data_IF_064533185046
#
_entry.id   IF_064533185046
#
_cell.length_a   1.000
_cell.length_b   1.000
_cell.length_c   1.000
_cell.angle_alpha   90.00
_cell.angle_beta   90.00
_cell.angle_gamma   90.00
#
_symmetry.space_group_name_H-M   'P 1'
#
loop_
_entity.id
_entity.type
_entity.pdbx_description
1 polymer ?
#
# COMPACT_ATOMS: atom_id res chain seq x y z
N UNK A 1 -13.86 -25.50 -7.37
CA UNK A 1 -13.49 -25.61 -6.81
C UNK A 1 -12.99 -24.45 -5.75
N UNK A 2 -13.22 -24.59 -4.63
CA UNK A 2 -13.49 -23.17 -3.15
C UNK A 2 -12.05 -23.24 -2.52
N UNK A 3 -11.13 -22.21 -3.04
CA UNK A 3 -9.93 -22.12 -2.11
C UNK A 3 -9.96 -21.46 -0.74
N UNK A 4 -9.95 -22.32 -0.10
CA UNK A 4 -9.78 -21.78 1.72
C UNK A 4 -8.56 -21.24 1.31
N UNK A 5 -8.56 -20.18 2.27
CA UNK A 5 -7.56 -19.39 2.30
C UNK A 5 -6.40 -20.22 3.67
N UNK A 6 -7.16 -20.69 4.13
CA UNK A 6 -6.23 -21.66 5.40
C UNK A 6 -5.87 -22.78 4.70
N UNK A 7 -5.77 -23.38 3.38
CA UNK A 7 -5.05 -23.68 3.06
C UNK A 7 -3.57 -23.81 2.19
N UNK A 8 -3.89 -22.86 2.54
CA UNK A 8 -2.16 -21.76 1.92
C UNK A 8 -1.32 -21.41 2.97
N UNK A 9 -1.77 -21.06 4.17
CA UNK A 9 -1.01 -20.72 5.29
C UNK A 9 -1.02 -21.46 6.78
N UNK A 10 -0.54 -22.31 6.98
CA UNK A 10 -0.89 -23.27 8.39
C UNK A 10 -0.88 -22.02 9.53
N UNK A 11 -0.09 -21.16 9.44
CA UNK A 11 0.07 -20.18 10.75
C UNK A 11 -1.25 -19.32 10.93
N UNK A 12 -2.13 -19.24 10.17
CA UNK A 12 -3.83 -18.66 10.00
C UNK A 12 -4.58 -19.31 11.27
N UNK A 13 -4.22 -20.52 11.25
CA UNK A 13 -5.41 -21.60 12.71
C UNK A 13 -4.63 -20.66 14.03
N UNK A 14 -3.88 -19.35 14.01
CA UNK A 14 -4.26 -18.35 14.72
C UNK A 14 -4.86 -17.33 14.36
N UNK A 15 -6.36 -17.59 14.90
CA UNK A 15 -7.41 -15.95 14.36
C UNK A 15 -6.73 -15.24 14.57
N UNK A 16 -5.60 -14.86 15.35
CA UNK A 16 -5.41 -13.34 15.83
C UNK A 16 -3.71 -12.88 15.28
N UNK A 17 -3.48 -11.73 14.75
CA UNK A 17 -2.38 -11.02 14.13
C UNK A 17 -1.98 -9.98 14.62
N UNK A 18 -0.46 -9.90 15.24
CA UNK A 18 0.12 -8.94 15.41
C UNK A 18 0.40 -8.03 15.05
N UNK A 19 1.33 -6.32 15.84
CA UNK A 19 1.47 -5.94 14.67
C UNK A 19 1.62 -5.71 13.52
N UNK A 20 0.01 -5.39 13.15
CA UNK A 20 -0.13 -5.48 11.86
C UNK A 20 -0.88 -3.59 11.36
N UNK A 21 -0.08 -3.55 10.15
CA UNK A 21 0.08 -2.06 9.70
C UNK A 21 -0.84 -2.14 8.90
N UNK A 22 -1.55 -0.69 8.98
CA UNK A 22 -2.85 -0.65 8.12
C UNK A 22 -2.96 0.87 7.72
N UNK A 23 -3.08 1.14 6.29
CA UNK A 23 -3.81 2.65 5.97
C UNK A 23 -5.11 2.86 5.93
N UNK A 24 -4.91 4.28 6.55
CA UNK A 24 -6.63 5.01 6.41
C UNK A 24 -6.37 4.81 4.91
N UNK A 25 -8.12 4.39 4.31
CA UNK A 25 -8.77 4.79 3.05
C UNK A 25 -10.20 5.33 3.42
N UNK A 26 -10.40 6.69 2.69
CA UNK A 26 -12.01 6.65 2.41
C UNK A 26 -13.05 5.71 1.92
N UNK A 27 -13.50 5.13 2.34
CA UNK A 27 -14.94 4.24 1.09
C UNK A 27 -15.13 5.54 0.26
N UNK A 28 -14.78 4.85 -1.15
CA UNK A 28 -15.60 5.79 -2.33
C UNK A 28 -17.10 5.93 -2.21
N UNK A 29 -17.79 4.61 -1.72
CA UNK A 29 -19.62 4.69 -1.60
C UNK A 29 -20.37 5.73 -0.44
N UNK A 30 -19.44 5.20 1.01
CA UNK A 30 -19.93 5.72 1.96
C UNK A 30 -19.13 6.81 2.21
N UNK A 31 -18.05 7.22 1.40
CA UNK A 31 -17.13 8.36 2.38
C UNK A 31 -16.50 8.31 3.78
N UNK A 32 -16.99 6.95 4.62
CA UNK A 32 -16.41 6.63 5.61
C UNK A 32 -14.99 6.41 5.76
N UNK A 33 -14.62 6.46 6.51
CA UNK A 33 -12.83 6.12 7.03
C UNK A 33 -13.33 4.46 7.36
N UNK A 34 -12.11 3.56 6.80
CA UNK A 34 -12.00 2.91 6.54
C UNK A 34 -10.22 2.10 6.09
N UNK A 35 -9.98 1.08 7.54
CA UNK A 35 -8.25 0.55 7.27
C UNK A 35 -8.47 -0.40 6.40
N UNK A 36 -7.79 -0.79 5.55
CA UNK A 36 -6.73 -1.31 4.97
C UNK A 36 -5.42 -1.81 4.88
N UNK A 37 -4.96 -3.26 4.44
CA UNK A 37 -3.59 -3.84 4.82
C UNK A 37 -3.29 -3.12 4.16
N UNK A 38 -1.44 -3.44 4.46
CA UNK A 38 -0.82 -3.01 3.74
C UNK A 38 -0.10 -4.07 3.16
N UNK A 39 0.86 -4.25 1.56
CA UNK A 39 1.57 -5.16 0.97
C UNK A 39 2.95 -5.38 2.48
N UNK A 40 3.61 -6.68 1.71
CA UNK A 40 4.16 -6.93 2.21
C UNK A 40 4.54 -7.54 4.03
N UNK A 41 3.50 -8.15 4.35
CA UNK A 41 2.86 -8.28 5.91
C UNK A 41 1.90 -9.70 5.43
N UNK A 42 2.56 -10.52 6.55
CA UNK A 42 1.64 -11.60 7.12
C UNK A 42 0.38 -12.04 6.99
N UNK A 43 -0.76 -10.91 6.73
CA UNK A 43 -1.53 -10.95 6.03
C UNK A 43 -1.89 -10.45 4.38
N UNK A 44 -3.05 -10.27 4.03
CA UNK A 44 -3.34 -10.42 2.24
C UNK A 44 -3.10 -8.96 2.64
N UNK A 45 -2.58 -8.33 1.21
CA UNK A 45 -2.88 -6.77 1.10
C UNK A 45 -4.17 -6.19 1.03
N UNK A 46 -4.39 -4.89 1.34
CA UNK A 46 -5.58 -4.33 0.72
C UNK A 46 -7.16 -4.52 1.19
N UNK A 47 -6.93 -5.95 2.17
CA UNK A 47 -7.92 -6.12 3.10
C UNK A 47 -8.13 -5.35 3.79
N UNK A 48 -10.22 -5.15 4.06
CA UNK A 48 -10.54 -4.25 4.47
C UNK A 48 -10.59 -5.15 6.07
N UNK A 49 -10.47 -4.22 7.16
CA UNK A 49 -10.46 -4.17 8.59
C UNK A 49 -11.22 -3.47 8.99
N UNK A 50 -12.39 -4.06 10.44
CA UNK A 50 -13.24 -3.98 10.58
C UNK A 50 -12.46 -3.31 12.20
N UNK A 51 -13.13 -1.59 12.35
CA UNK A 51 -12.58 -0.78 13.20
C UNK A 51 -13.63 0.20 13.78
N UNK A 52 -13.94 0.28 14.74
CA UNK A 52 -14.94 1.89 15.26
C UNK A 52 -14.13 2.66 14.59
N UNK A 53 -15.12 3.75 13.77
CA UNK A 53 -14.67 4.49 12.92
C UNK A 53 -14.38 6.16 13.98
N UNK A 54 -14.77 6.39 15.04
CA UNK A 54 -14.05 7.26 16.14
C UNK A 54 -12.82 7.14 16.24
N UNK A 55 -12.41 5.90 16.27
CA UNK A 55 -10.79 6.21 16.94
C UNK A 55 -10.20 6.35 15.18
N UNK A 56 -10.37 5.99 14.59
CA UNK A 56 -9.81 6.69 13.03
C UNK A 56 -9.99 7.97 12.42
N UNK A 57 -11.19 7.97 13.08
CA UNK A 57 -12.05 9.73 11.92
C UNK A 57 -10.81 11.03 12.61
N UNK A 58 -10.06 10.81 13.25
CA UNK A 58 -9.38 11.94 14.01
C UNK A 58 -8.35 12.47 13.13
N UNK A 59 -7.91 11.52 12.23
CA UNK A 59 -6.73 11.82 11.11
C UNK A 59 -7.41 11.58 9.99
N UNK A 60 -6.17 12.43 8.71
CA UNK A 60 -6.25 12.11 7.79
C UNK A 60 -6.14 11.15 6.59
N UNK A 61 -6.76 11.24 5.49
CA UNK A 61 -6.66 9.87 5.09
C UNK A 61 -5.15 9.32 4.11
N UNK A 62 -4.54 8.65 3.74
CA UNK A 62 -3.59 8.18 4.52
C UNK A 62 -2.62 7.45 5.96
N UNK A 63 -3.37 8.32 6.29
CA UNK A 63 -2.48 7.93 8.17
C UNK A 63 -2.21 6.23 8.31
N UNK A 64 -1.24 5.81 8.62
CA UNK A 64 -0.87 4.59 8.75
C UNK A 64 -0.95 4.27 10.27
N UNK A 65 -1.69 2.94 10.36
CA UNK A 65 -1.94 2.70 12.10
C UNK A 65 -1.24 1.36 12.19
N UNK A 66 -0.77 0.86 13.58
CA UNK A 66 -0.72 -0.21 14.15
C UNK A 66 -1.42 -1.09 14.94
N UNK A 67 -1.62 -2.06 14.83
CA UNK A 67 -2.98 -2.86 15.64
C UNK A 67 -2.66 -3.87 15.47
N UNK A 68 -3.33 -4.66 16.27
CA UNK A 68 -4.03 -6.37 16.28
C UNK A 68 -5.00 -6.60 15.80
N UNK A 69 -5.26 -7.65 15.10
CA UNK A 69 -6.29 -7.56 13.81
C UNK A 69 -6.77 -9.58 14.17
N UNK A 70 -7.89 -9.49 14.16
CA UNK A 70 -8.47 -10.87 14.40
C UNK A 70 -9.32 -11.50 12.92
N UNK A 71 -8.77 -12.78 12.51
CA UNK A 71 -9.68 -13.37 11.33
C UNK A 71 -11.27 -13.82 11.85
N UNK A 72 -11.86 -13.43 11.60
CA UNK A 72 -13.58 -13.38 12.06
C UNK A 72 -13.63 -14.56 10.86
N UNK A 73 -14.28 -16.10 10.94
CA UNK A 73 -14.78 -16.61 10.49
C UNK A 73 -15.60 -17.21 10.91
N UNK A 74 -17.36 -16.58 10.20
CA UNK A 74 -18.44 -16.79 10.75
C UNK A 74 -18.93 -18.13 9.46
N UNK A 75 -19.92 -19.02 9.99
CA UNK A 75 -20.30 -20.33 9.15
C UNK A 75 -21.67 -19.42 8.81
N UNK A 76 -21.31 -19.76 6.99
CA UNK A 76 -22.00 -19.01 6.05
C UNK A 76 -21.49 -17.69 5.70
N UNK A 77 -20.88 -16.54 5.91
CA UNK A 77 -20.58 -16.05 5.82
C UNK A 77 -18.94 -15.58 5.29
N UNK A 78 -18.63 -14.71 4.48
CA UNK A 78 -17.18 -14.21 4.04
C UNK A 78 -16.66 -13.99 5.19
N UNK A 79 -15.03 -14.83 5.12
CA UNK A 79 -14.41 -14.28 6.45
C UNK A 79 -13.86 -12.84 6.33
N UNK A 80 -13.71 -12.13 7.66
CA UNK A 80 -13.39 -10.83 8.00
C UNK A 80 -12.31 -10.68 8.88
N UNK A 81 -11.56 -9.46 8.77
CA UNK A 81 -10.72 -9.23 9.54
C UNK A 81 -11.16 -7.85 10.38
N UNK A 82 -11.02 -8.21 11.64
CA UNK A 82 -11.17 -7.23 12.57
C UNK A 82 -10.19 -6.88 13.88
N UNK A 83 -10.19 -5.41 13.92
CA UNK A 83 -9.41 -5.30 14.80
C UNK A 83 -9.67 -5.94 16.23
N UNK A 84 -8.65 -5.76 16.97
CA UNK A 84 -8.79 -6.91 18.34
C UNK A 84 -9.02 -5.14 19.82
N UNK A 85 -8.21 -4.19 19.56
CA UNK A 85 -8.63 -3.05 20.12
C UNK A 85 -9.22 -1.80 18.85
N UNK A 86 -10.32 -2.16 18.83
CA UNK A 86 -11.00 -0.91 18.27
C UNK A 86 -11.54 0.57 18.75
N UNK A 87 -11.39 0.69 19.90
CA UNK A 87 -11.07 1.96 20.38
C UNK A 87 -10.40 3.15 20.28
N UNK A 88 -8.97 2.11 20.36
CA UNK A 88 -7.74 3.24 20.68
C UNK A 88 -6.70 2.91 19.69
N UNK A 89 -6.93 3.02 18.13
CA UNK A 89 -5.60 2.60 17.78
C UNK A 89 -5.19 3.75 17.64
N UNK A 90 -3.17 3.00 17.79
CA UNK A 90 -2.05 4.17 17.40
C UNK A 90 -1.92 4.36 16.39
N UNK A 91 -1.28 5.05 16.04
CA UNK A 91 -0.33 5.41 14.76
C UNK A 91 0.87 5.08 14.74
N UNK A 92 1.19 3.83 13.89
CA UNK A 92 2.49 3.44 13.35
C UNK A 92 3.65 4.41 13.33
N UNK A 93 4.07 4.06 14.50
CA UNK A 93 5.73 4.97 14.83
C UNK A 93 6.80 4.75 13.94
N UNK A 94 6.66 3.42 13.26
CA UNK A 94 7.25 2.82 12.26
C UNK A 94 6.94 3.58 10.97
N UNK A 95 5.95 4.33 11.02
CA UNK A 95 5.79 5.33 9.64
C UNK A 95 5.52 6.85 9.75
N UNK A 96 6.01 7.08 11.15
CA UNK A 96 6.33 8.54 11.82
C UNK A 96 6.35 10.12 10.42
N UNK A 97 7.53 9.50 9.93
CA UNK A 97 7.63 10.42 9.10
C UNK A 97 6.80 10.39 7.46
N UNK A 98 6.17 9.46 7.41
CA UNK A 98 5.04 9.48 6.29
C UNK A 98 3.87 9.72 6.93
N UNK A 99 3.60 9.78 8.53
CA UNK A 99 2.26 10.05 9.05
C UNK A 99 2.68 11.30 9.16
N UNK A 100 3.57 12.06 9.35
CA UNK A 100 3.56 13.41 9.27
C UNK A 100 3.41 14.51 8.05
N UNK A 101 4.23 13.60 6.65
CA UNK A 101 3.81 14.28 5.54
C UNK A 101 2.33 14.41 5.43
N UNK A 102 1.93 13.34 5.53
CA UNK A 102 -0.12 13.00 5.56
C UNK A 102 -1.00 14.15 5.56
N UNK A 103 -0.76 14.47 7.25
CA UNK A 103 -0.58 15.08 8.57
C UNK A 103 -0.61 16.94 7.63
N UNK A 104 0.65 16.68 7.15
CA UNK A 104 0.62 17.97 6.45
C UNK A 104 -0.30 18.76 5.25
N UNK A 105 -0.95 17.52 4.38
CA UNK A 105 -1.37 17.70 3.13
C UNK A 105 -0.31 17.46 2.41
N UNK A 106 0.33 16.72 2.45
CA UNK A 106 1.90 16.39 1.46
C UNK A 106 1.65 14.91 0.64
N UNK A 107 1.38 14.56 -0.16
CA UNK A 107 1.30 13.02 -0.56
C UNK A 107 2.77 12.45 -0.87
N UNK A 108 2.82 11.47 0.35
CA UNK A 108 4.28 10.60 0.25
C UNK A 108 4.81 10.05 -0.80
N UNK A 109 3.64 9.90 -1.76
CA UNK A 109 3.64 8.67 -3.30
C UNK A 109 4.66 9.87 -4.31
N UNK A 110 4.20 11.15 -3.87
CA UNK A 110 4.52 11.81 -5.15
C UNK A 110 6.24 11.78 -4.80
N UNK A 111 6.98 12.15 -3.91
CA UNK A 111 8.21 12.22 -3.08
C UNK A 111 8.93 11.16 -3.75
N UNK A 112 8.42 9.97 -4.10
CA UNK A 112 8.99 9.15 -5.23
C UNK A 112 9.74 9.34 -6.12
N UNK A 113 9.75 9.91 -6.71
CA UNK A 113 10.01 10.84 -8.24
C UNK A 113 11.32 10.69 -8.05
N UNK A 114 11.66 9.60 -9.17
CA UNK A 114 12.93 9.33 -9.68
C UNK A 114 14.74 10.05 -9.23
N UNK A 115 15.65 8.95 -8.54
CA UNK A 115 16.88 10.32 -7.84
C UNK A 115 16.88 10.72 -9.16
N UNK A 116 17.78 11.61 -8.99
CA UNK A 116 18.50 12.45 -10.08
C UNK A 116 19.33 12.18 -11.43
N UNK A 117 20.02 10.72 -10.85
CA UNK A 117 20.86 10.36 -11.50
C UNK A 117 20.40 9.76 -12.80
N UNK A 118 19.36 9.56 -12.85
CA UNK A 118 18.61 8.73 -14.07
C UNK A 118 18.22 9.18 -15.28
N UNK A 119 18.23 10.54 -15.20
CA UNK A 119 18.00 11.58 -16.54
C UNK A 119 19.43 11.88 -17.32
N UNK A 120 20.27 11.41 -16.83
CA UNK A 120 21.59 11.74 -18.25
C UNK A 120 21.88 10.77 -18.39
N UNK A 121 21.17 9.84 -20.03
CA UNK A 121 21.64 9.17 -20.74
C UNK A 121 20.49 9.78 -22.16
N UNK A 122 20.90 10.50 -22.53
CA UNK A 122 20.47 11.25 -23.62
C UNK A 122 21.39 12.12 -24.81
N UNK A 123 22.27 12.15 -25.22
CA UNK A 123 23.13 12.27 -26.01
C UNK A 123 24.17 11.69 -26.38
N UNK A 124 24.60 11.00 -26.96
CA UNK A 124 25.97 11.45 -28.53
C UNK A 124 25.32 10.28 -29.81
N UNK A 125 24.30 10.02 -30.37
CA UNK A 125 24.46 9.90 -31.84
C UNK A 125 25.66 10.30 -32.50
N UNK A 126 26.59 10.76 -33.27
CA UNK A 126 27.32 11.13 -34.23
C UNK A 126 26.47 11.41 -35.27
N UNK A 127 25.71 12.34 -35.78
CA UNK A 127 25.49 12.67 -37.75
C UNK A 127 26.56 12.40 -38.28
N UNK A 128 26.59 11.56 -39.11
CA UNK A 128 27.40 11.42 -40.43
C UNK A 128 26.76 10.97 -41.63
N UNK A 129 26.25 12.08 -42.38
CA UNK A 129 26.25 11.86 -43.74
C UNK A 129 26.25 13.60 -44.09
N UNK A 130 26.14 13.97 -45.35
CA UNK A 130 25.95 13.56 -46.32
C UNK A 130 27.51 13.37 -47.56
N UNK A 131 26.64 12.83 -48.45
CA UNK A 131 27.30 12.96 -49.98
C UNK A 131 28.75 12.82 -50.70
N UNK A 132 28.72 12.70 -51.97
CA UNK A 132 28.29 12.30 -53.19
C UNK A 132 29.49 11.70 -53.98
N UNK A 133 28.94 11.39 -55.09
CA UNK A 133 29.82 11.69 -57.21
C UNK A 133 30.81 10.05 -57.03
N UNK A 134 30.12 9.72 -57.85
CA UNK A 134 30.98 9.27 -59.19
C UNK A 134 31.75 8.19 -59.73
N UNK A 135 31.42 7.18 -60.70
CA UNK A 135 33.26 7.46 -61.45
C UNK A 135 32.91 5.66 -61.25
N UNK A 136 32.34 5.02 -62.44
CA UNK A 136 33.32 4.36 -64.00
C UNK A 136 34.60 3.78 -63.77
N UNK A 137 34.23 2.15 -64.33
CA UNK A 137 35.48 1.79 -64.85
C UNK A 137 36.83 0.47 -63.98
N UNK A 138 36.43 -0.14 -64.50
CA UNK A 138 37.31 -1.84 -65.02
C UNK A 138 36.93 -2.70 -65.01
#
# INVERSE_FOLDING_TARGET
>A
MQLSLVDHLPELSRCVFLDVFARMSLDSRTKLPTLRTLEGQRVPPEFKIRCDRRAIADFPEGTIYKLDIRLIETRGKRPYFSALRSKKVPRALEFFEHNLLVQRGENPEKTKRKPAYLSKRKSNTPASQPREALGLIF
#
